data_IF_634855646863
#
_entry.id   IF_634855646863
#
_cell.length_a   1.000
_cell.length_b   1.000
_cell.length_c   1.000
_cell.angle_alpha   90.00
_cell.angle_beta   90.00
_cell.angle_gamma   90.00
#
_symmetry.space_group_name_H-M   'P 1'
#
loop_
_entity.id
_entity.type
_entity.pdbx_description
1 polymer ?
2 non-polymer ?
3 non-polymer ?
4 non-polymer ?
5 non-polymer ?
6 non-polymer ?
7 water ?
#
# COMPACT_ATOMS: atom_id res chain seq x y z
N UNK A 3 1.53 29.99 -9.66
CA UNK A 3 0.74 29.00 -10.38
C UNK A 3 1.65 27.99 -11.08
N UNK A 4 2.96 28.10 -10.81
CA UNK A 4 3.98 27.23 -11.40
C UNK A 4 5.07 27.09 -10.34
N UNK A 5 4.82 26.20 -9.38
CA UNK A 5 5.57 26.15 -8.13
C UNK A 5 6.91 25.45 -8.29
N UNK A 6 7.83 25.80 -7.40
CA UNK A 6 9.20 25.31 -7.43
C UNK A 6 9.48 24.49 -6.17
N UNK A 7 10.12 23.34 -6.35
CA UNK A 7 10.59 22.51 -5.26
C UNK A 7 12.10 22.39 -5.38
N UNK A 8 12.80 22.56 -4.26
CA UNK A 8 14.25 22.55 -4.25
C UNK A 8 14.74 21.34 -3.49
N UNK A 9 15.86 20.77 -3.95
CA UNK A 9 16.62 19.82 -3.15
C UNK A 9 17.78 20.59 -2.54
N UNK A 10 17.89 20.57 -1.22
CA UNK A 10 18.93 21.35 -0.54
C UNK A 10 20.21 20.56 -0.33
N UNK A 11 20.22 19.27 -0.61
CA UNK A 11 21.49 18.54 -0.65
C UNK A 11 22.17 18.69 -2.01
N UNK A 12 21.41 18.97 -3.07
CA UNK A 12 21.94 19.04 -4.43
C UNK A 12 21.74 20.39 -5.12
N UNK A 13 20.95 21.30 -4.55
CA UNK A 13 20.62 22.58 -5.17
C UNK A 13 19.86 22.41 -6.50
N UNK A 14 19.17 21.28 -6.66
CA UNK A 14 18.39 20.98 -7.85
C UNK A 14 16.99 21.56 -7.68
N UNK A 15 16.48 22.18 -8.74
CA UNK A 15 15.18 22.84 -8.71
C UNK A 15 14.29 22.25 -9.78
N UNK A 16 13.10 21.82 -9.38
CA UNK A 16 12.10 21.28 -10.29
C UNK A 16 10.85 22.13 -10.23
N UNK A 17 10.24 22.37 -11.38
CA UNK A 17 9.05 23.20 -11.50
C UNK A 17 7.82 22.33 -11.63
N UNK A 18 6.84 22.54 -10.74
CA UNK A 18 5.64 21.73 -10.71
C UNK A 18 4.49 22.48 -11.36
N UNK A 19 3.99 21.93 -12.46
CA UNK A 19 2.72 22.37 -13.03
C UNK A 19 1.64 21.32 -12.92
N UNK A 20 1.99 20.08 -12.57
CA UNK A 20 1.00 19.02 -12.48
C UNK A 20 0.00 19.27 -11.35
N UNK A 21 0.39 20.02 -10.33
CA UNK A 21 -0.56 20.30 -9.25
C UNK A 21 -1.76 21.08 -9.74
N UNK A 22 -1.63 21.79 -10.87
CA UNK A 22 -2.77 22.48 -11.47
C UNK A 22 -3.87 21.48 -11.87
N UNK A 23 -3.49 20.26 -12.24
CA UNK A 23 -4.49 19.25 -12.57
C UNK A 23 -5.14 18.64 -11.34
N UNK A 24 -4.72 19.04 -10.14
CA UNK A 24 -5.22 18.42 -8.92
C UNK A 24 -6.70 18.69 -8.73
N UNK A 25 -7.42 17.65 -8.34
CA UNK A 25 -8.86 17.74 -8.15
C UNK A 25 -9.24 17.76 -6.69
N UNK A 26 -8.94 16.70 -5.95
CA UNK A 26 -9.34 16.59 -4.56
C UNK A 26 -8.61 17.62 -3.71
N UNK A 27 -8.96 17.66 -2.43
CA UNK A 27 -8.39 18.59 -1.47
C UNK A 27 -7.52 17.85 -0.47
N UNK A 28 -6.69 18.62 0.25
CA UNK A 28 -5.56 18.08 1.02
C UNK A 28 -5.81 18.02 2.53
N UNK A 29 -6.77 18.78 3.05
CA UNK A 29 -6.91 18.98 4.46
C UNK A 29 -6.26 20.27 4.94
N UNK A 30 -5.21 20.71 4.27
CA UNK A 30 -4.62 21.99 4.64
C UNK A 30 -5.47 23.14 4.13
N UNK A 31 -5.32 24.29 4.78
CA UNK A 31 -5.91 25.53 4.32
C UNK A 31 -4.79 26.57 4.24
N UNK A 32 -5.17 27.80 3.94
CA UNK A 32 -4.20 28.89 3.97
C UNK A 32 -3.63 29.10 5.38
N UNK A 33 -4.37 28.71 6.40
CA UNK A 33 -4.00 29.03 7.79
C UNK A 33 -3.61 27.81 8.62
N UNK A 34 -3.64 26.60 8.07
CA UNK A 34 -3.26 25.45 8.87
C UNK A 34 -2.80 24.32 7.97
N UNK A 35 -1.64 23.77 8.29
CA UNK A 35 -1.07 22.69 7.53
C UNK A 35 -1.35 21.39 8.28
N UNK A 36 -1.95 20.44 7.58
CA UNK A 36 -2.32 19.14 8.13
C UNK A 36 -1.46 18.03 7.58
N UNK A 37 -0.24 18.37 7.15
CA UNK A 37 0.62 17.38 6.53
C UNK A 37 1.01 16.21 7.41
N UNK A 38 0.73 16.24 8.72
CA UNK A 38 1.09 15.14 9.60
C UNK A 38 -0.12 14.39 10.16
N UNK A 39 -1.34 14.78 9.78
CA UNK A 39 -2.54 14.01 10.12
C UNK A 39 -2.53 12.70 9.34
N UNK A 40 -2.69 11.57 10.05
CA UNK A 40 -2.58 10.26 9.42
C UNK A 40 -3.68 10.04 8.36
N UNK A 41 -4.91 10.37 8.71
CA UNK A 41 -6.04 10.15 7.80
C UNK A 41 -6.72 11.49 7.53
N UNK A 42 -6.77 11.95 6.28
CA UNK A 42 -7.39 13.25 6.01
C UNK A 42 -8.70 13.14 5.25
N UNK A 43 -9.72 13.85 5.73
CA UNK A 43 -11.03 13.85 5.07
C UNK A 43 -11.57 15.26 4.95
N UNK A 52 -22.98 6.74 -1.31
CA UNK A 52 -23.34 6.38 -2.68
C UNK A 52 -23.07 7.57 -3.59
N UNK A 53 -22.71 7.30 -4.85
CA UNK A 53 -22.37 8.32 -5.83
C UNK A 53 -23.43 8.39 -6.93
N UNK A 54 -23.89 9.60 -7.24
CA UNK A 54 -25.00 9.81 -8.17
C UNK A 54 -24.52 9.94 -9.61
N UNK A 55 -25.45 9.75 -10.54
CA UNK A 55 -25.12 9.82 -11.96
C UNK A 55 -24.72 11.24 -12.38
N UNK A 56 -25.25 12.25 -11.69
CA UNK A 56 -24.90 13.63 -12.01
C UNK A 56 -23.41 13.87 -11.79
N UNK A 57 -22.90 13.49 -10.62
CA UNK A 57 -21.48 13.65 -10.36
C UNK A 57 -20.62 12.70 -11.19
N UNK A 58 -21.22 11.63 -11.71
CA UNK A 58 -20.40 10.57 -12.27
C UNK A 58 -19.78 10.95 -13.61
N UNK A 59 -20.56 11.53 -14.52
CA UNK A 59 -20.01 11.75 -15.85
C UNK A 59 -18.81 12.70 -15.91
N UNK A 60 -18.78 13.84 -15.18
CA UNK A 60 -17.54 14.65 -15.19
C UNK A 60 -16.30 13.85 -14.84
N UNK A 61 -16.43 12.95 -13.86
CA UNK A 61 -15.31 12.11 -13.43
C UNK A 61 -14.91 11.13 -14.53
N UNK A 62 -15.90 10.54 -15.21
CA UNK A 62 -15.62 9.66 -16.34
C UNK A 62 -14.93 10.41 -17.46
N UNK A 63 -15.51 11.54 -17.90
CA UNK A 63 -14.91 12.39 -18.92
C UNK A 63 -13.48 12.76 -18.56
N UNK A 64 -13.26 13.29 -17.36
CA UNK A 64 -11.90 13.63 -16.94
C UNK A 64 -10.97 12.45 -17.14
N UNK A 65 -11.36 11.27 -16.65
CA UNK A 65 -10.50 10.11 -16.75
C UNK A 65 -10.28 9.72 -18.21
N UNK A 66 -11.35 9.63 -19.01
CA UNK A 66 -11.20 9.23 -20.40
C UNK A 66 -10.39 10.24 -21.20
N UNK A 67 -10.43 11.51 -20.81
CA UNK A 67 -9.63 12.51 -21.48
C UNK A 67 -8.14 12.31 -21.20
N UNK A 68 -7.79 11.94 -19.97
CA UNK A 68 -6.39 11.64 -19.72
C UNK A 68 -6.00 10.29 -20.30
N UNK A 69 -6.92 9.32 -20.31
CA UNK A 69 -6.59 8.03 -20.93
C UNK A 69 -6.29 8.20 -22.41
N UNK A 70 -7.20 8.85 -23.15
CA UNK A 70 -6.99 9.00 -24.58
C UNK A 70 -5.84 9.96 -24.87
N UNK A 71 -5.57 10.90 -23.98
CA UNK A 71 -4.37 11.71 -24.14
C UNK A 71 -3.13 10.85 -24.05
N UNK A 72 -3.12 9.86 -23.15
CA UNK A 72 -1.91 9.09 -22.90
C UNK A 72 -1.59 8.12 -24.03
N UNK A 73 -2.60 7.71 -24.81
CA UNK A 73 -2.35 6.81 -25.92
C UNK A 73 -2.30 7.63 -27.20
N UNK A 74 -2.08 8.93 -27.06
CA UNK A 74 -1.86 9.84 -28.18
C UNK A 74 -3.02 9.82 -29.18
N UNK A 75 -4.24 9.78 -28.65
CA UNK A 75 -5.47 9.85 -29.44
C UNK A 75 -6.51 10.69 -28.70
N UNK A 76 -6.07 11.81 -28.13
CA UNK A 76 -6.97 12.75 -27.47
C UNK A 76 -7.73 13.55 -28.52
N UNK A 77 -9.06 13.59 -28.39
CA UNK A 77 -9.90 14.25 -29.36
C UNK A 77 -10.11 13.46 -30.63
N UNK A 78 -9.49 12.29 -30.77
CA UNK A 78 -9.70 11.45 -31.93
C UNK A 78 -11.13 10.92 -31.96
N UNK A 79 -11.49 10.19 -33.01
CA UNK A 79 -12.86 9.68 -33.13
C UNK A 79 -13.14 8.62 -32.07
N UNK A 80 -12.20 7.70 -31.84
CA UNK A 80 -12.41 6.68 -30.82
C UNK A 80 -12.62 7.30 -29.43
N UNK A 81 -12.01 8.45 -29.17
CA UNK A 81 -12.22 9.15 -27.92
C UNK A 81 -13.64 9.67 -27.80
N UNK A 82 -14.12 10.38 -28.83
CA UNK A 82 -15.46 10.95 -28.76
C UNK A 82 -16.52 9.85 -28.67
N UNK A 83 -16.34 8.77 -29.43
CA UNK A 83 -17.30 7.67 -29.37
C UNK A 83 -17.31 7.03 -27.99
N UNK A 84 -16.13 6.84 -27.40
CA UNK A 84 -16.07 6.27 -26.06
C UNK A 84 -16.65 7.23 -25.03
N UNK A 85 -16.41 8.53 -25.19
CA UNK A 85 -17.05 9.52 -24.33
C UNK A 85 -18.55 9.47 -24.46
N UNK A 86 -19.05 9.43 -25.71
CA UNK A 86 -20.48 9.24 -25.93
C UNK A 86 -20.95 7.92 -25.35
N UNK A 87 -20.20 6.84 -25.56
CA UNK A 87 -20.64 5.53 -25.13
C UNK A 87 -20.78 5.44 -23.62
N UNK A 88 -19.85 6.06 -22.88
CA UNK A 88 -19.89 6.02 -21.42
C UNK A 88 -21.01 6.90 -20.88
N UNK A 89 -21.23 8.06 -21.51
CA UNK A 89 -22.36 8.91 -21.13
C UNK A 89 -23.68 8.17 -21.32
N UNK A 90 -23.85 7.50 -22.47
CA UNK A 90 -25.05 6.71 -22.68
C UNK A 90 -25.19 5.59 -21.65
N UNK A 91 -24.07 4.99 -21.23
CA UNK A 91 -24.16 3.95 -20.20
C UNK A 91 -24.47 4.53 -18.83
N UNK A 92 -23.96 5.73 -18.53
CA UNK A 92 -24.29 6.38 -17.27
C UNK A 92 -25.75 6.82 -17.26
N UNK A 93 -26.26 7.30 -18.39
CA UNK A 93 -27.68 7.65 -18.47
C UNK A 93 -28.55 6.44 -18.13
N UNK A 94 -28.27 5.30 -18.76
CA UNK A 94 -29.12 4.12 -18.59
C UNK A 94 -28.97 3.51 -17.20
N UNK A 95 -27.74 3.23 -16.78
CA UNK A 95 -27.48 2.46 -15.56
C UNK A 95 -27.01 3.31 -14.39
N UNK A 96 -26.81 4.62 -14.58
CA UNK A 96 -26.25 5.49 -13.55
C UNK A 96 -24.89 4.98 -13.06
N UNK A 97 -24.17 4.29 -13.94
CA UNK A 97 -22.80 3.84 -13.71
C UNK A 97 -22.25 3.39 -15.07
N UNK A 98 -21.05 2.81 -15.07
CA UNK A 98 -20.49 2.32 -16.32
C UNK A 98 -19.37 1.34 -16.04
N UNK A 99 -18.87 0.75 -17.12
CA UNK A 99 -17.84 -0.29 -17.07
C UNK A 99 -16.61 0.20 -17.83
N UNK A 100 -15.45 0.07 -17.20
CA UNK A 100 -14.18 0.36 -17.87
C UNK A 100 -13.78 -0.74 -18.83
N UNK A 101 -13.22 -0.35 -19.97
CA UNK A 101 -12.50 -1.31 -20.80
C UNK A 101 -11.33 -1.88 -20.02
N UNK A 102 -10.91 -3.09 -20.40
CA UNK A 102 -9.75 -3.68 -19.76
C UNK A 102 -8.54 -2.75 -19.80
N UNK A 103 -8.32 -2.11 -20.95
CA UNK A 103 -7.20 -1.16 -21.07
C UNK A 103 -7.36 0.03 -20.12
N UNK A 104 -8.58 0.57 -20.02
CA UNK A 104 -8.82 1.68 -19.11
C UNK A 104 -8.63 1.25 -17.66
N UNK A 105 -8.97 0.00 -17.35
CA UNK A 105 -8.76 -0.49 -15.98
C UNK A 105 -7.28 -0.57 -15.67
N UNK A 106 -6.46 -1.02 -16.63
CA UNK A 106 -5.02 -1.16 -16.37
C UNK A 106 -4.36 0.20 -16.25
N UNK A 107 -4.72 1.12 -17.14
CA UNK A 107 -4.28 2.50 -17.04
C UNK A 107 -4.62 3.09 -15.68
N UNK A 108 -5.89 2.96 -15.26
CA UNK A 108 -6.34 3.56 -14.01
C UNK A 108 -5.57 3.03 -12.81
N UNK A 109 -5.43 1.71 -12.71
CA UNK A 109 -4.69 1.15 -11.59
C UNK A 109 -3.25 1.61 -11.59
N UNK A 110 -2.59 1.55 -12.75
CA UNK A 110 -1.20 1.98 -12.81
C UNK A 110 -1.07 3.43 -12.37
N UNK A 111 -2.01 4.29 -12.78
CA UNK A 111 -1.90 5.71 -12.46
C UNK A 111 -2.36 6.03 -11.05
N UNK A 112 -3.28 5.23 -10.50
CA UNK A 112 -3.55 5.30 -9.08
C UNK A 112 -2.27 5.07 -8.28
N UNK A 113 -1.47 4.08 -8.68
CA UNK A 113 -0.18 3.89 -8.02
C UNK A 113 0.76 5.04 -8.32
N UNK A 114 0.86 5.44 -9.59
CA UNK A 114 1.67 6.60 -9.97
C UNK A 114 1.33 7.82 -9.13
N UNK A 115 0.08 7.95 -8.73
CA UNK A 115 -0.40 9.15 -8.06
C UNK A 115 -0.34 9.05 -6.54
N UNK A 116 0.06 7.90 -5.99
CA UNK A 116 0.09 7.67 -4.54
C UNK A 116 1.24 8.45 -3.93
N UNK A 117 0.95 9.65 -3.43
CA UNK A 117 2.04 10.50 -2.94
C UNK A 117 2.80 9.93 -1.73
N UNK A 118 2.20 9.03 -0.95
CA UNK A 118 2.92 8.47 0.20
C UNK A 118 3.82 7.29 -0.17
N UNK A 119 3.86 6.88 -1.44
CA UNK A 119 4.57 5.67 -1.85
C UNK A 119 5.93 6.03 -2.40
N UNK A 120 6.98 5.56 -1.73
CA UNK A 120 8.35 5.81 -2.19
C UNK A 120 8.75 4.87 -3.32
N UNK A 121 7.94 3.84 -3.60
CA UNK A 121 8.29 2.81 -4.56
C UNK A 121 7.86 3.07 -5.98
N UNK A 122 7.37 4.27 -6.28
CA UNK A 122 6.65 4.53 -7.52
C UNK A 122 7.53 4.51 -8.76
N UNK A 123 8.86 4.38 -8.64
CA UNK A 123 9.66 4.31 -9.86
C UNK A 123 9.21 3.12 -10.72
N UNK A 124 8.48 2.17 -10.14
CA UNK A 124 8.06 0.94 -10.78
C UNK A 124 6.60 0.98 -11.25
N UNK A 125 5.96 2.15 -11.13
CA UNK A 125 4.51 2.25 -11.26
C UNK A 125 4.00 1.70 -12.59
N UNK A 126 4.78 1.84 -13.67
CA UNK A 126 4.33 1.38 -14.98
C UNK A 126 4.47 -0.13 -15.17
N UNK A 127 5.27 -0.79 -14.33
CA UNK A 127 5.41 -2.24 -14.38
C UNK A 127 4.59 -2.84 -13.25
N UNK A 128 3.29 -2.81 -13.47
CA UNK A 128 2.30 -3.29 -12.52
C UNK A 128 1.44 -4.31 -13.25
N UNK A 129 1.22 -5.45 -12.62
CA UNK A 129 0.45 -6.53 -13.23
C UNK A 129 -0.99 -6.41 -12.74
N UNK A 130 -1.92 -6.21 -13.65
CA UNK A 130 -3.30 -5.95 -13.28
C UNK A 130 -4.10 -7.21 -13.53
N UNK A 131 -4.67 -7.76 -12.46
CA UNK A 131 -5.53 -8.93 -12.56
C UNK A 131 -6.96 -8.44 -12.47
N UNK A 132 -7.70 -8.64 -13.54
CA UNK A 132 -9.08 -8.18 -13.62
C UNK A 132 -9.97 -9.26 -13.00
N UNK A 133 -10.49 -9.00 -11.81
CA UNK A 133 -11.35 -9.95 -11.13
C UNK A 133 -12.78 -9.45 -11.08
N UNK A 134 -13.14 -8.61 -12.04
CA UNK A 134 -14.46 -8.01 -12.02
C UNK A 134 -15.58 -8.99 -12.37
N UNK A 135 -15.26 -10.21 -12.83
CA UNK A 135 -16.28 -11.25 -13.04
C UNK A 135 -16.53 -12.07 -11.79
N UNK A 136 -15.86 -11.74 -10.68
CA UNK A 136 -15.99 -12.51 -9.46
C UNK A 136 -17.35 -12.26 -8.82
N UNK A 137 -17.95 -13.31 -8.26
CA UNK A 137 -19.25 -13.20 -7.65
C UNK A 137 -19.36 -13.76 -6.23
N UNK A 138 -18.38 -14.52 -5.76
CA UNK A 138 -18.48 -15.17 -4.47
C UNK A 138 -17.16 -15.02 -3.73
N UNK A 139 -17.21 -15.27 -2.41
CA UNK A 139 -16.00 -15.21 -1.60
C UNK A 139 -15.00 -16.27 -2.05
N UNK A 140 -15.48 -17.45 -2.42
CA UNK A 140 -14.60 -18.50 -2.92
C UNK A 140 -13.87 -18.04 -4.17
N UNK A 141 -14.57 -17.36 -5.08
CA UNK A 141 -13.90 -16.80 -6.24
C UNK A 141 -12.86 -15.78 -5.85
N UNK A 142 -13.14 -14.99 -4.80
CA UNK A 142 -12.14 -14.05 -4.28
C UNK A 142 -10.93 -14.80 -3.76
N UNK A 143 -11.16 -15.84 -2.94
CA UNK A 143 -10.06 -16.68 -2.47
C UNK A 143 -9.20 -17.15 -3.64
N UNK A 144 -9.85 -17.75 -4.64
CA UNK A 144 -9.15 -18.18 -5.83
C UNK A 144 -8.31 -17.07 -6.44
N UNK A 145 -8.93 -15.92 -6.71
CA UNK A 145 -8.19 -14.82 -7.32
C UNK A 145 -7.03 -14.40 -6.42
N UNK A 146 -7.28 -14.31 -5.11
CA UNK A 146 -6.22 -13.83 -4.20
C UNK A 146 -5.08 -14.82 -4.14
N UNK A 147 -5.38 -16.13 -4.08
CA UNK A 147 -4.32 -17.12 -4.11
C UNK A 147 -3.47 -16.97 -5.36
N UNK A 148 -4.10 -16.76 -6.51
CA UNK A 148 -3.37 -16.62 -7.75
C UNK A 148 -2.56 -15.33 -7.75
N UNK A 149 -3.09 -14.28 -7.12
CA UNK A 149 -2.32 -13.06 -6.93
C UNK A 149 -1.05 -13.35 -6.13
N UNK A 150 -1.21 -13.93 -4.94
CA UNK A 150 -0.06 -14.22 -4.08
C UNK A 150 0.97 -15.06 -4.82
N UNK A 151 0.53 -16.17 -5.44
CA UNK A 151 1.45 -17.01 -6.19
C UNK A 151 2.19 -16.20 -7.26
N UNK A 152 1.45 -15.44 -8.07
CA UNK A 152 2.09 -14.66 -9.12
C UNK A 152 3.05 -13.61 -8.55
N UNK A 153 2.56 -12.76 -7.65
CA UNK A 153 3.42 -11.70 -7.13
C UNK A 153 4.63 -12.26 -6.39
N UNK A 154 4.50 -13.40 -5.74
CA UNK A 154 5.61 -13.93 -4.96
C UNK A 154 6.71 -14.45 -5.86
N UNK A 155 6.36 -15.24 -6.88
CA UNK A 155 7.29 -15.59 -7.94
C UNK A 155 8.60 -16.17 -7.39
N UNK A 156 8.47 -17.01 -6.36
CA UNK A 156 9.59 -17.77 -5.82
C UNK A 156 10.63 -16.85 -5.19
N UNK A 157 10.19 -15.68 -4.72
CA UNK A 157 11.05 -14.69 -4.13
C UNK A 157 11.43 -13.56 -5.06
N UNK A 158 11.35 -13.77 -6.38
CA UNK A 158 11.63 -12.69 -7.33
C UNK A 158 10.34 -11.88 -7.52
N UNK A 159 10.03 -11.07 -6.50
CA UNK A 159 8.67 -10.54 -6.36
C UNK A 159 8.29 -9.64 -7.53
N UNK A 160 7.00 -9.63 -7.84
CA UNK A 160 6.45 -8.90 -8.97
C UNK A 160 5.26 -8.10 -8.50
N UNK A 161 5.20 -6.84 -8.94
CA UNK A 161 4.12 -5.95 -8.56
C UNK A 161 2.82 -6.40 -9.19
N UNK A 162 1.73 -6.32 -8.43
CA UNK A 162 0.45 -6.77 -8.98
C UNK A 162 -0.72 -6.19 -8.20
N UNK A 163 -1.87 -6.13 -8.85
CA UNK A 163 -3.11 -5.70 -8.22
C UNK A 163 -4.23 -6.60 -8.72
N UNK A 164 -5.11 -7.02 -7.83
CA UNK A 164 -6.31 -7.76 -8.22
C UNK A 164 -7.54 -6.90 -7.92
N UNK A 165 -8.38 -6.70 -8.93
CA UNK A 165 -9.44 -5.69 -8.87
C UNK A 165 -10.79 -6.39 -8.91
N UNK A 166 -11.49 -6.39 -7.78
CA UNK A 166 -12.81 -7.02 -7.68
C UNK A 166 -13.88 -6.06 -8.17
N UNK A 167 -15.13 -6.54 -8.37
CA UNK A 167 -16.17 -5.69 -8.94
C UNK A 167 -16.33 -4.37 -8.21
N UNK A 168 -16.65 -3.33 -8.99
CA UNK A 168 -16.82 -1.99 -8.42
C UNK A 168 -18.08 -1.90 -7.58
N UNK A 169 -18.05 -1.00 -6.61
CA UNK A 169 -19.23 -0.65 -5.87
C UNK A 169 -20.35 -0.26 -6.82
N UNK A 170 -21.58 -0.63 -6.47
CA UNK A 170 -22.74 -0.28 -7.27
C UNK A 170 -23.69 0.56 -6.45
N UNK A 171 -24.64 -0.09 -5.77
CA UNK A 171 -25.56 0.63 -4.90
C UNK A 171 -24.90 1.04 -3.60
N UNK A 172 -23.89 0.30 -3.15
CA UNK A 172 -23.26 0.56 -1.87
C UNK A 172 -23.44 -0.57 -0.89
N UNK A 173 -24.61 -1.19 -0.90
CA UNK A 173 -24.87 -2.34 -0.04
C UNK A 173 -24.33 -3.64 -0.63
N UNK A 174 -23.72 -3.59 -1.82
CA UNK A 174 -23.19 -4.77 -2.48
C UNK A 174 -21.70 -4.59 -2.75
N UNK A 175 -20.93 -4.34 -1.70
CA UNK A 175 -19.49 -4.15 -1.84
C UNK A 175 -18.74 -5.47 -1.78
N UNK A 176 -17.66 -5.54 -2.54
CA UNK A 176 -16.62 -6.54 -2.32
C UNK A 176 -15.57 -5.95 -1.42
N UNK A 177 -15.27 -6.64 -0.31
CA UNK A 177 -14.23 -6.20 0.62
C UNK A 177 -13.36 -7.37 1.00
N UNK A 178 -12.05 -7.13 1.05
CA UNK A 178 -11.14 -7.98 1.81
C UNK A 178 -11.04 -7.35 3.20
N UNK A 179 -11.41 -8.11 4.23
CA UNK A 179 -11.42 -7.54 5.57
C UNK A 179 -10.03 -7.48 6.20
N UNK A 180 -9.11 -8.33 5.74
CA UNK A 180 -7.72 -8.20 6.15
C UNK A 180 -7.18 -6.87 5.68
N UNK A 181 -6.30 -6.28 6.50
CA UNK A 181 -5.63 -5.05 6.08
C UNK A 181 -4.53 -5.37 5.08
N UNK A 182 -3.95 -6.56 5.19
CA UNK A 182 -3.04 -7.09 4.18
C UNK A 182 -3.36 -8.55 4.02
N UNK A 183 -3.20 -9.05 2.79
CA UNK A 183 -3.45 -10.47 2.52
C UNK A 183 -2.73 -11.35 3.52
N UNK A 184 -1.48 -11.02 3.84
CA UNK A 184 -0.66 -11.83 4.72
C UNK A 184 -0.27 -10.98 5.92
N UNK A 185 -0.87 -11.27 7.07
CA UNK A 185 -0.51 -10.64 8.32
C UNK A 185 -0.45 -11.69 9.41
N UNK A 186 0.38 -11.43 10.41
CA UNK A 186 0.48 -12.32 11.56
C UNK A 186 -0.60 -11.97 12.59
N UNK A 187 -1.11 -12.99 13.25
CA UNK A 187 -2.13 -12.82 14.28
C UNK A 187 -1.57 -12.09 15.49
N UNK A 188 -2.49 -11.53 16.26
CA UNK A 188 -2.16 -10.90 17.52
C UNK A 188 -3.13 -11.29 18.61
N UNK A 189 -2.63 -11.90 19.68
CA UNK A 189 -3.45 -12.33 20.80
C UNK A 189 -3.03 -11.60 22.06
N UNK A 190 -4.00 -11.05 22.77
CA UNK A 190 -3.74 -10.62 24.13
C UNK A 190 -3.59 -11.84 25.04
N UNK A 191 -3.05 -11.62 26.21
CA UNK A 191 -2.71 -12.73 27.08
C UNK A 191 -3.53 -12.67 28.37
N UNK A 192 -3.42 -13.68 29.26
CA UNK A 192 -3.99 -13.49 30.60
C UNK A 192 -3.40 -12.29 31.32
N UNK A 193 -2.08 -12.12 31.28
CA UNK A 193 -1.42 -11.00 31.91
C UNK A 193 -1.54 -9.70 31.12
N UNK A 194 -2.42 -9.64 30.13
CA UNK A 194 -2.65 -8.43 29.37
C UNK A 194 -1.56 -8.07 28.39
N UNK A 195 -0.52 -8.88 28.25
CA UNK A 195 0.51 -8.64 27.24
C UNK A 195 -0.08 -8.97 25.87
N UNK A 196 0.79 -9.10 24.86
CA UNK A 196 0.34 -9.36 23.51
C UNK A 196 1.28 -10.33 22.81
N UNK A 197 0.76 -11.49 22.42
CA UNK A 197 1.52 -12.45 21.64
C UNK A 197 1.25 -12.21 20.16
N UNK A 198 2.32 -12.20 19.36
CA UNK A 198 2.19 -11.92 17.94
C UNK A 198 2.20 -10.45 17.64
N UNK A 199 1.34 -10.03 16.72
CA UNK A 199 1.33 -8.66 16.22
C UNK A 199 0.19 -7.88 16.88
N UNK A 200 0.47 -6.95 17.80
CA UNK A 200 -0.63 -6.20 18.44
C UNK A 200 -1.50 -5.44 17.45
N UNK A 201 -0.98 -5.08 16.27
CA UNK A 201 -1.76 -4.34 15.30
C UNK A 201 -3.05 -5.05 14.93
N UNK A 202 -3.10 -6.38 15.01
CA UNK A 202 -4.19 -7.16 14.45
C UNK A 202 -5.03 -7.85 15.50
N UNK A 203 -4.96 -7.39 16.75
CA UNK A 203 -5.67 -8.06 17.85
C UNK A 203 -7.17 -8.08 17.57
N UNK A 204 -7.72 -6.95 17.15
CA UNK A 204 -9.16 -6.91 16.86
C UNK A 204 -9.50 -7.80 15.68
N UNK A 205 -8.70 -7.72 14.61
CA UNK A 205 -9.00 -8.54 13.44
C UNK A 205 -8.84 -10.03 13.75
N UNK A 206 -7.82 -10.38 14.55
CA UNK A 206 -7.66 -11.79 14.92
C UNK A 206 -8.88 -12.31 15.64
N UNK A 207 -9.43 -11.52 16.57
CA UNK A 207 -10.61 -11.96 17.30
C UNK A 207 -11.85 -11.94 16.42
N UNK A 208 -11.88 -11.09 15.40
CA UNK A 208 -12.98 -11.09 14.46
C UNK A 208 -13.04 -12.42 13.72
N UNK A 209 -11.87 -12.92 13.30
CA UNK A 209 -11.81 -14.25 12.69
C UNK A 209 -12.20 -15.33 13.69
N UNK A 210 -11.78 -15.18 14.96
CA UNK A 210 -12.21 -16.14 15.96
C UNK A 210 -13.72 -16.06 16.17
N UNK A 211 -14.29 -14.85 16.10
CA UNK A 211 -15.74 -14.70 16.14
C UNK A 211 -16.41 -15.45 14.99
N UNK A 212 -15.97 -15.19 13.76
CA UNK A 212 -16.54 -15.89 12.60
C UNK A 212 -16.12 -17.36 12.52
N UNK A 213 -15.30 -17.84 13.46
CA UNK A 213 -15.06 -19.26 13.56
C UNK A 213 -13.63 -19.75 13.36
N UNK A 214 -12.67 -18.83 13.30
CA UNK A 214 -11.28 -19.26 13.11
C UNK A 214 -10.79 -19.98 14.36
N UNK A 215 -10.19 -21.14 14.16
CA UNK A 215 -9.52 -21.88 15.23
C UNK A 215 -8.07 -21.41 15.25
N UNK A 216 -7.74 -20.61 16.26
CA UNK A 216 -6.45 -19.91 16.27
C UNK A 216 -5.37 -20.81 16.87
N UNK A 217 -4.19 -20.91 16.24
CA UNK A 217 -3.05 -21.64 16.82
C UNK A 217 -2.21 -20.76 17.74
N UNK A 218 -2.88 -20.03 18.63
CA UNK A 218 -2.33 -18.98 19.51
C UNK A 218 -0.82 -19.02 19.68
N UNK A 219 -0.09 -18.68 18.62
CA UNK A 219 1.34 -18.49 18.68
C UNK A 219 1.74 -17.10 18.22
N UNK A 220 3.01 -16.92 17.86
CA UNK A 220 3.49 -15.62 17.41
C UNK A 220 3.10 -15.37 15.96
N UNK A 221 3.82 -16.01 15.05
CA UNK A 221 3.74 -15.71 13.62
C UNK A 221 2.76 -16.66 12.92
N UNK A 222 1.51 -16.59 13.37
CA UNK A 222 0.41 -17.32 12.77
C UNK A 222 -0.19 -16.46 11.67
N UNK A 223 -0.10 -16.94 10.43
CA UNK A 223 -0.68 -16.21 9.30
C UNK A 223 -2.20 -16.23 9.44
N UNK A 224 -2.81 -15.05 9.43
CA UNK A 224 -4.24 -14.95 9.60
C UNK A 224 -4.98 -15.52 8.39
N UNK A 225 -6.21 -15.97 8.58
CA UNK A 225 -7.02 -16.39 7.44
C UNK A 225 -7.50 -15.16 6.69
N UNK A 226 -8.00 -15.39 5.49
CA UNK A 226 -8.66 -14.36 4.70
C UNK A 226 -10.13 -14.28 5.10
N UNK A 227 -10.62 -13.07 5.32
CA UNK A 227 -12.04 -12.82 5.57
C UNK A 227 -12.54 -12.04 4.36
N UNK A 228 -13.31 -12.72 3.51
CA UNK A 228 -13.64 -12.19 2.19
C UNK A 228 -15.15 -11.96 2.09
N UNK A 229 -15.52 -10.71 1.82
CA UNK A 229 -16.92 -10.33 1.60
C UNK A 229 -17.13 -10.07 0.13
N UNK A 230 -18.17 -10.69 -0.43
CA UNK A 230 -18.47 -10.65 -1.85
C UNK A 230 -19.91 -10.18 -2.04
N UNK A 231 -20.09 -9.19 -2.92
CA UNK A 231 -21.40 -8.64 -3.27
C UNK A 231 -22.23 -8.33 -2.03
N UNK A 232 -21.59 -7.71 -1.04
CA UNK A 232 -22.26 -7.28 0.16
C UNK A 232 -22.60 -8.38 1.15
N UNK A 233 -22.39 -9.64 0.81
CA UNK A 233 -22.77 -10.71 1.73
C UNK A 233 -21.79 -10.80 2.89
N UNK A 234 -22.22 -11.49 3.95
CA UNK A 234 -21.36 -11.65 5.12
C UNK A 234 -20.06 -12.34 4.71
N UNK A 235 -18.93 -11.96 5.29
CA UNK A 235 -17.64 -12.47 4.83
C UNK A 235 -17.33 -13.85 5.38
N UNK A 236 -16.43 -14.54 4.68
CA UNK A 236 -16.18 -15.96 4.89
C UNK A 236 -14.69 -16.23 5.05
N UNK A 237 -14.35 -17.15 5.92
CA UNK A 237 -12.96 -17.44 6.25
C UNK A 237 -12.31 -18.37 5.22
N UNK A 238 -11.08 -18.07 4.85
CA UNK A 238 -10.29 -18.92 3.98
C UNK A 238 -8.84 -18.91 4.42
N UNK A 239 -8.20 -20.07 4.39
CA UNK A 239 -6.79 -20.22 4.74
C UNK A 239 -5.94 -20.33 3.48
N UNK A 240 -5.07 -19.34 3.27
CA UNK A 240 -4.08 -19.38 2.20
C UNK A 240 -3.24 -20.64 2.33
N UNK A 241 -3.05 -21.42 1.28
CA UNK A 241 -2.15 -22.58 1.38
C UNK A 241 -0.79 -22.18 1.90
N UNK A 242 -0.30 -22.83 2.95
CA UNK A 242 1.02 -22.46 3.49
C UNK A 242 2.11 -22.38 2.44
N UNK A 243 2.05 -23.22 1.42
CA UNK A 243 3.07 -23.24 0.39
C UNK A 243 3.11 -21.94 -0.42
N UNK A 244 2.00 -21.21 -0.46
CA UNK A 244 1.97 -19.92 -1.14
C UNK A 244 2.48 -18.78 -0.28
N UNK A 245 2.70 -19.01 1.01
CA UNK A 245 3.09 -17.94 1.94
C UNK A 245 4.60 -18.06 2.15
N UNK A 246 5.36 -17.22 1.46
CA UNK A 246 6.82 -17.25 1.53
C UNK A 246 7.27 -16.43 2.73
N UNK A 247 8.06 -17.05 3.60
CA UNK A 247 8.54 -16.41 4.81
C UNK A 247 10.06 -16.47 4.88
N UNK A 248 10.66 -15.46 5.51
CA UNK A 248 12.10 -15.31 5.65
C UNK A 248 12.44 -15.41 7.15
N UNK A 249 13.20 -16.42 7.57
CA UNK A 249 13.75 -16.39 8.94
C UNK A 249 14.86 -15.34 9.03
N UNK A 250 14.84 -14.58 10.13
CA UNK A 250 15.72 -13.41 10.25
C UNK A 250 16.98 -13.81 11.01
N UNK A 251 18.11 -13.81 10.30
CA UNK A 251 19.41 -13.97 10.91
C UNK A 251 20.24 -12.71 10.66
N UNK A 252 21.29 -12.57 11.44
CA UNK A 252 22.25 -11.48 11.33
C UNK A 252 23.55 -12.00 10.75
N UNK A 253 24.24 -11.21 9.90
CA UNK A 253 25.49 -11.68 9.30
C UNK A 253 26.64 -11.78 10.28
N UNK A 254 26.53 -11.17 11.46
CA UNK A 254 27.55 -11.24 12.50
C UNK A 254 27.08 -11.94 13.77
N UNK A 255 25.93 -11.54 14.30
CA UNK A 255 25.47 -12.02 15.61
C UNK A 255 24.74 -13.35 15.43
N UNK A 256 25.36 -14.44 15.92
CA UNK A 256 24.72 -15.74 15.78
C UNK A 256 23.58 -15.94 16.77
N UNK A 257 23.57 -15.20 17.88
CA UNK A 257 22.39 -15.27 18.74
C UNK A 257 21.15 -14.70 18.07
N UNK A 258 21.32 -13.98 16.96
CA UNK A 258 20.17 -13.32 16.35
C UNK A 258 19.12 -14.33 15.91
N UNK A 259 19.56 -15.47 15.38
CA UNK A 259 18.61 -16.52 15.01
C UNK A 259 17.81 -16.98 16.22
N UNK A 260 18.43 -16.99 17.40
CA UNK A 260 17.74 -17.44 18.61
C UNK A 260 16.57 -16.52 18.95
N UNK A 261 16.54 -15.31 18.40
CA UNK A 261 15.34 -14.49 18.50
C UNK A 261 14.16 -15.14 17.78
N UNK A 262 14.43 -16.07 16.87
CA UNK A 262 13.37 -16.79 16.18
C UNK A 262 12.46 -15.90 15.37
N UNK A 263 12.92 -14.70 15.00
CA UNK A 263 12.09 -13.79 14.22
C UNK A 263 11.99 -14.26 12.78
N UNK A 264 10.83 -14.01 12.18
CA UNK A 264 10.61 -14.26 10.77
C UNK A 264 9.55 -13.28 10.29
N UNK A 265 9.55 -13.04 8.99
CA UNK A 265 8.55 -12.16 8.40
C UNK A 265 8.16 -12.76 7.05
N UNK A 266 7.01 -12.32 6.56
CA UNK A 266 6.52 -12.79 5.28
C UNK A 266 7.11 -11.93 4.16
N UNK A 267 7.34 -12.56 3.02
CA UNK A 267 8.03 -11.86 1.95
C UNK A 267 7.18 -10.84 1.22
N UNK A 268 5.85 -11.03 1.22
CA UNK A 268 4.98 -10.34 0.27
C UNK A 268 4.10 -9.31 0.99
N UNK A 269 4.38 -8.01 0.83
CA UNK A 269 3.48 -7.00 1.40
C UNK A 269 2.36 -6.68 0.43
N UNK A 270 1.10 -6.90 0.83
CA UNK A 270 -0.03 -6.83 -0.09
C UNK A 270 -1.19 -6.16 0.64
N UNK A 271 -1.35 -4.85 0.44
CA UNK A 271 -2.37 -4.09 1.13
C UNK A 271 -3.73 -4.37 0.51
N UNK A 272 -4.71 -4.69 1.35
CA UNK A 272 -5.99 -5.14 0.83
C UNK A 272 -7.18 -4.36 1.37
N UNK A 273 -6.96 -3.27 2.12
CA UNK A 273 -8.05 -2.54 2.76
C UNK A 273 -8.29 -1.18 2.12
N UNK A 274 -7.62 -0.87 1.03
CA UNK A 274 -7.78 0.42 0.39
C UNK A 274 -8.78 0.36 -0.75
N UNK A 275 -9.19 1.54 -1.19
CA UNK A 275 -10.19 1.70 -2.22
C UNK A 275 -9.54 2.37 -3.42
N UNK A 276 -9.77 1.82 -4.61
CA UNK A 276 -9.21 2.30 -5.86
C UNK A 276 -10.29 3.09 -6.60
N UNK A 277 -10.01 4.36 -6.90
CA UNK A 277 -10.92 5.23 -7.61
C UNK A 277 -10.41 5.44 -9.03
N UNK A 278 -11.24 5.12 -10.02
CA UNK A 278 -10.92 5.29 -11.42
C UNK A 278 -12.14 5.87 -12.11
N UNK A 279 -12.02 7.10 -12.61
CA UNK A 279 -13.14 7.72 -13.30
C UNK A 279 -14.42 7.71 -12.52
N UNK A 280 -14.36 8.02 -11.23
CA UNK A 280 -15.53 8.01 -10.38
C UNK A 280 -16.03 6.64 -9.99
N UNK A 281 -15.47 5.58 -10.59
CA UNK A 281 -15.82 4.22 -10.18
C UNK A 281 -14.99 3.84 -8.95
N UNK A 282 -15.62 3.11 -8.04
CA UNK A 282 -15.02 2.78 -6.75
C UNK A 282 -14.85 1.27 -6.63
N UNK A 283 -13.60 0.83 -6.56
CA UNK A 283 -13.27 -0.58 -6.36
C UNK A 283 -12.85 -0.77 -4.91
N UNK A 284 -13.78 -1.29 -4.09
CA UNK A 284 -13.61 -1.42 -2.65
C UNK A 284 -12.73 -2.60 -2.26
N UNK A 285 -12.42 -3.49 -3.20
CA UNK A 285 -11.54 -4.63 -2.97
C UNK A 285 -10.53 -4.59 -4.10
N UNK A 286 -9.31 -4.23 -3.78
CA UNK A 286 -8.30 -4.11 -4.81
C UNK A 286 -6.92 -4.42 -4.24
N UNK A 287 -6.71 -5.59 -3.64
CA UNK A 287 -5.41 -5.90 -3.01
C UNK A 287 -4.27 -5.72 -3.99
N UNK A 288 -3.26 -4.95 -3.57
CA UNK A 288 -2.09 -4.67 -4.38
C UNK A 288 -0.84 -5.02 -3.59
N UNK A 289 0.18 -5.48 -4.31
CA UNK A 289 1.39 -5.96 -3.65
C UNK A 289 2.60 -5.53 -4.45
N UNK A 290 3.70 -5.32 -3.73
CA UNK A 290 4.95 -5.04 -4.38
C UNK A 290 6.04 -5.82 -3.68
N UNK A 291 6.95 -5.11 -3.02
CA UNK A 291 7.91 -5.77 -2.16
C UNK A 291 8.28 -4.80 -1.07
N UNK A 292 9.02 -5.28 -0.08
CA UNK A 292 9.25 -4.51 1.12
C UNK A 292 10.43 -3.57 0.95
N UNK A 293 10.28 -2.37 1.47
CA UNK A 293 11.44 -1.63 1.91
C UNK A 293 11.80 -2.14 3.29
N UNK A 294 13.11 -2.37 3.50
CA UNK A 294 13.54 -3.05 4.72
C UNK A 294 13.01 -2.43 5.98
N UNK A 295 12.98 -1.10 6.05
CA UNK A 295 12.60 -0.45 7.30
C UNK A 295 11.15 -0.75 7.69
N UNK A 296 10.30 -1.14 6.74
CA UNK A 296 8.92 -1.42 7.11
C UNK A 296 8.86 -2.55 8.11
N UNK A 297 9.66 -3.59 7.88
CA UNK A 297 9.76 -4.71 8.82
C UNK A 297 10.63 -4.33 10.00
N UNK A 298 11.86 -3.88 9.71
CA UNK A 298 12.87 -3.79 10.75
C UNK A 298 12.68 -2.63 11.70
N UNK A 299 12.04 -1.56 11.25
CA UNK A 299 11.86 -0.39 12.10
C UNK A 299 10.45 -0.36 12.65
N UNK A 300 9.46 -0.31 11.76
CA UNK A 300 8.07 -0.20 12.17
C UNK A 300 7.52 -1.51 12.74
N UNK A 301 7.56 -2.59 11.95
CA UNK A 301 6.91 -3.84 12.36
C UNK A 301 7.55 -4.39 13.64
N UNK A 302 8.87 -4.42 13.70
CA UNK A 302 9.56 -5.00 14.85
C UNK A 302 9.77 -4.04 16.02
N UNK A 303 9.87 -2.73 15.75
CA UNK A 303 10.38 -1.81 16.77
C UNK A 303 9.42 -0.71 17.21
N UNK A 304 8.30 -0.50 16.50
CA UNK A 304 7.20 0.27 17.08
C UNK A 304 6.87 -0.27 18.47
N UNK A 305 6.62 0.65 19.41
CA UNK A 305 6.17 0.24 20.74
C UNK A 305 4.87 -0.55 20.66
N UNK A 306 3.96 -0.12 19.79
CA UNK A 306 2.65 -0.73 19.68
C UNK A 306 2.64 -1.92 18.72
N UNK A 307 3.81 -2.37 18.27
CA UNK A 307 3.95 -3.55 17.42
C UNK A 307 4.74 -4.64 18.15
N UNK A 308 5.69 -5.30 17.48
CA UNK A 308 6.39 -6.42 18.11
C UNK A 308 7.29 -5.96 19.23
N UNK A 309 7.87 -4.77 19.12
CA UNK A 309 8.52 -4.09 20.23
C UNK A 309 9.68 -4.92 20.79
N UNK A 310 10.68 -5.13 19.94
CA UNK A 310 11.80 -6.03 20.24
C UNK A 310 13.10 -5.29 20.48
N UNK A 311 13.10 -3.95 20.47
CA UNK A 311 14.31 -3.21 20.83
C UNK A 311 14.82 -3.65 22.19
N UNK A 312 13.91 -3.87 23.14
CA UNK A 312 14.22 -4.48 24.43
C UNK A 312 15.19 -5.64 24.34
N UNK A 313 14.76 -6.72 23.67
CA UNK A 313 15.54 -7.96 23.70
C UNK A 313 16.81 -7.88 22.87
N UNK A 314 16.77 -7.19 21.73
CA UNK A 314 17.95 -7.11 20.88
C UNK A 314 19.06 -6.35 21.59
N UNK A 315 18.72 -5.24 22.27
CA UNK A 315 19.72 -4.48 22.99
C UNK A 315 20.30 -5.31 24.12
N UNK A 316 19.46 -6.12 24.76
CA UNK A 316 19.94 -7.02 25.80
C UNK A 316 21.04 -7.92 25.26
N UNK A 317 20.73 -8.67 24.19
CA UNK A 317 21.70 -9.63 23.65
C UNK A 317 22.94 -8.94 23.09
N UNK A 318 22.82 -7.69 22.66
CA UNK A 318 24.00 -6.95 22.25
C UNK A 318 24.81 -6.45 23.43
N UNK A 319 24.33 -6.68 24.65
CA UNK A 319 24.96 -6.19 25.87
C UNK A 319 25.15 -4.68 25.82
N UNK A 320 24.04 -3.99 25.61
CA UNK A 320 24.07 -2.54 25.48
C UNK A 320 23.77 -1.88 26.82
N UNK A 321 24.33 -0.69 26.99
CA UNK A 321 24.06 0.19 28.11
C UNK A 321 22.62 0.70 28.04
N UNK A 322 21.70 -0.01 28.69
CA UNK A 322 20.27 0.30 28.59
C UNK A 322 19.76 1.12 29.77
N UNK A 323 20.65 1.76 30.52
CA UNK A 323 20.26 2.40 31.76
C UNK A 323 19.63 3.77 31.55
N UNK A 324 19.99 4.46 30.45
CA UNK A 324 19.41 5.76 30.14
C UNK A 324 19.20 5.86 28.63
N UNK A 325 18.47 6.91 28.21
CA UNK A 325 18.20 7.11 26.80
C UNK A 325 19.46 7.50 26.02
N UNK A 326 20.34 8.31 26.64
CA UNK A 326 21.42 8.97 25.89
C UNK A 326 22.56 8.03 25.49
N UNK A 327 22.55 6.78 25.92
CA UNK A 327 23.49 5.82 25.35
C UNK A 327 23.13 5.43 23.91
N UNK A 328 21.97 5.85 23.41
CA UNK A 328 21.48 5.52 22.06
C UNK A 328 21.42 4.01 21.83
N UNK A 329 21.28 3.24 22.91
CA UNK A 329 21.13 1.80 22.76
C UNK A 329 19.95 1.46 21.88
N UNK A 330 18.89 2.26 21.92
CA UNK A 330 17.75 2.01 21.04
C UNK A 330 18.16 2.16 19.58
N UNK A 331 18.90 3.23 19.26
CA UNK A 331 19.33 3.46 17.89
C UNK A 331 20.25 2.35 17.42
N UNK A 332 21.21 1.98 18.28
CA UNK A 332 22.20 0.97 17.92
C UNK A 332 21.52 -0.35 17.60
N UNK A 333 20.61 -0.80 18.47
CA UNK A 333 19.88 -2.04 18.18
C UNK A 333 19.01 -1.92 16.93
N UNK A 334 18.53 -0.71 16.65
CA UNK A 334 17.65 -0.54 15.49
C UNK A 334 18.40 -0.80 14.18
N UNK A 335 19.65 -0.35 14.11
CA UNK A 335 20.47 -0.57 12.91
C UNK A 335 20.78 -2.04 12.74
N UNK A 336 21.17 -2.73 13.83
CA UNK A 336 21.47 -4.16 13.72
C UNK A 336 20.27 -4.94 13.21
N UNK A 337 19.07 -4.62 13.73
CA UNK A 337 17.86 -5.30 13.30
C UNK A 337 17.62 -5.08 11.81
N UNK A 338 17.87 -3.88 11.30
CA UNK A 338 17.59 -3.64 9.90
C UNK A 338 18.66 -4.26 8.98
N UNK A 339 19.90 -4.35 9.44
CA UNK A 339 20.91 -5.10 8.70
C UNK A 339 20.51 -6.56 8.62
N UNK A 340 19.92 -7.09 9.70
CA UNK A 340 19.50 -8.48 9.75
C UNK A 340 18.33 -8.75 8.82
N UNK A 341 17.37 -7.83 8.72
CA UNK A 341 16.26 -8.05 7.82
C UNK A 341 16.74 -8.08 6.37
N UNK A 342 17.54 -7.08 6.00
CA UNK A 342 18.05 -7.00 4.63
C UNK A 342 18.91 -8.22 4.30
N UNK A 343 19.81 -8.57 5.21
CA UNK A 343 20.66 -9.74 4.99
C UNK A 343 19.83 -10.99 4.80
N UNK A 344 18.87 -11.22 5.70
CA UNK A 344 18.06 -12.43 5.64
C UNK A 344 17.28 -12.51 4.34
N UNK A 345 16.67 -11.40 3.91
CA UNK A 345 15.90 -11.41 2.67
C UNK A 345 16.80 -11.64 1.46
N UNK A 346 17.95 -10.96 1.40
CA UNK A 346 18.83 -11.08 0.24
C UNK A 346 19.48 -12.45 0.15
N UNK A 347 19.93 -13.00 1.29
CA UNK A 347 20.54 -14.31 1.28
C UNK A 347 19.54 -15.39 0.82
N UNK A 348 18.24 -15.13 0.99
CA UNK A 348 17.19 -16.02 0.50
C UNK A 348 16.66 -15.63 -0.86
N UNK A 349 17.26 -14.64 -1.53
CA UNK A 349 16.84 -14.23 -2.87
C UNK A 349 15.39 -13.77 -2.89
N UNK A 350 14.89 -13.25 -1.77
CA UNK A 350 13.55 -12.66 -1.70
C UNK A 350 13.69 -11.15 -1.84
N UNK A 351 12.94 -10.58 -2.77
CA UNK A 351 13.11 -9.19 -3.13
C UNK A 351 12.95 -8.29 -1.92
N UNK A 352 13.85 -7.32 -1.78
CA UNK A 352 13.75 -6.30 -0.74
C UNK A 352 14.64 -5.16 -1.19
N UNK A 353 14.34 -3.95 -0.69
CA UNK A 353 15.09 -2.77 -1.05
C UNK A 353 15.41 -2.03 0.24
N UNK A 354 16.65 -1.61 0.38
CA UNK A 354 17.01 -0.86 1.57
C UNK A 354 16.54 0.58 1.40
N UNK A 355 16.42 1.30 2.52
CA UNK A 355 15.88 2.66 2.44
C UNK A 355 16.81 3.59 1.66
N UNK A 356 18.10 3.24 1.54
CA UNK A 356 19.00 4.10 0.77
C UNK A 356 18.72 3.95 -0.72
N UNK A 357 18.66 2.70 -1.20
CA UNK A 357 18.37 2.47 -2.61
C UNK A 357 16.98 2.99 -2.98
N UNK A 358 15.98 2.74 -2.13
CA UNK A 358 14.63 3.15 -2.51
C UNK A 358 14.49 4.67 -2.52
N UNK A 359 15.13 5.36 -1.56
CA UNK A 359 14.95 6.80 -1.56
C UNK A 359 15.71 7.45 -2.71
N UNK A 360 16.90 6.95 -3.03
CA UNK A 360 17.59 7.44 -4.22
C UNK A 360 16.75 7.20 -5.47
N UNK A 361 16.13 6.01 -5.58
CA UNK A 361 15.29 5.76 -6.75
C UNK A 361 14.12 6.71 -6.79
N UNK A 362 13.60 7.11 -5.63
CA UNK A 362 12.45 8.01 -5.63
C UNK A 362 12.83 9.39 -6.12
N UNK A 363 14.03 9.88 -5.78
CA UNK A 363 14.50 11.15 -6.32
C UNK A 363 14.62 11.05 -7.84
N UNK A 364 15.29 10.00 -8.33
CA UNK A 364 15.34 9.78 -9.77
C UNK A 364 13.94 9.72 -10.36
N UNK A 365 13.03 9.03 -9.70
CA UNK A 365 11.63 9.00 -10.16
C UNK A 365 11.04 10.39 -10.23
N UNK A 366 11.29 11.20 -9.19
CA UNK A 366 10.75 12.55 -9.15
C UNK A 366 11.22 13.36 -10.35
N UNK A 367 12.53 13.28 -10.67
CA UNK A 367 13.06 14.02 -11.80
C UNK A 367 12.38 13.59 -13.11
N UNK A 368 12.16 12.29 -13.26
CA UNK A 368 11.44 11.80 -14.45
C UNK A 368 10.04 12.41 -14.52
N UNK A 369 9.30 12.35 -13.43
CA UNK A 369 7.92 12.82 -13.43
C UNK A 369 7.85 14.32 -13.71
N UNK A 370 8.67 15.12 -13.01
CA UNK A 370 8.70 16.56 -13.29
C UNK A 370 9.06 16.83 -14.74
N UNK A 371 9.91 16.00 -15.33
CA UNK A 371 10.33 16.20 -16.72
C UNK A 371 9.23 15.79 -17.70
N UNK A 372 8.77 14.54 -17.63
CA UNK A 372 7.82 14.02 -18.60
C UNK A 372 6.37 14.08 -18.09
N UNK A 373 6.08 14.89 -17.07
CA UNK A 373 4.72 14.98 -16.57
C UNK A 373 4.45 16.30 -15.85
N UNK A 374 5.51 17.06 -15.55
CA UNK A 374 5.33 18.35 -14.92
C UNK A 374 5.18 18.32 -13.41
N UNK A 375 5.41 17.18 -12.76
CA UNK A 375 5.27 17.12 -11.33
C UNK A 375 5.20 15.69 -10.85
N UNK A 376 5.17 15.54 -9.53
CA UNK A 376 5.07 14.26 -8.84
C UNK A 376 4.57 14.51 -7.43
N UNK A 377 3.30 14.31 -7.15
CA UNK A 377 2.80 14.53 -5.78
C UNK A 377 3.57 13.65 -4.82
N UNK A 378 4.03 14.26 -3.72
CA UNK A 378 4.87 13.51 -2.80
C UNK A 378 4.62 13.96 -1.37
N UNK A 379 4.52 12.99 -0.47
CA UNK A 379 4.18 13.22 0.93
C UNK A 379 5.44 12.98 1.75
N UNK A 380 6.18 14.07 1.96
CA UNK A 380 7.45 14.00 2.68
C UNK A 380 7.32 13.23 3.99
N UNK A 381 6.24 13.46 4.73
CA UNK A 381 6.03 12.84 6.03
C UNK A 381 6.12 11.32 5.92
N UNK A 382 5.63 10.78 4.80
CA UNK A 382 5.64 9.36 4.53
C UNK A 382 6.80 8.91 3.65
N UNK A 383 7.37 9.78 2.82
CA UNK A 383 8.45 9.34 1.95
C UNK A 383 9.75 9.17 2.73
N UNK A 384 10.01 10.06 3.70
CA UNK A 384 11.27 9.93 4.44
C UNK A 384 11.22 8.66 5.29
N UNK A 385 12.22 7.79 5.23
CA UNK A 385 12.16 6.52 5.98
C UNK A 385 12.15 6.74 7.48
N UNK A 386 11.67 5.76 8.24
CA UNK A 386 11.50 5.95 9.69
C UNK A 386 12.80 5.86 10.50
N UNK A 387 13.95 5.63 9.87
CA UNK A 387 15.26 5.82 10.49
C UNK A 387 16.19 6.45 9.46
N UNK A 388 17.29 7.03 9.94
CA UNK A 388 18.33 7.54 9.05
C UNK A 388 17.80 8.59 8.08
N UNK A 389 16.74 9.29 8.46
CA UNK A 389 16.13 10.28 7.60
C UNK A 389 17.07 11.13 6.76
N UNK A 390 17.97 11.87 7.42
CA UNK A 390 18.74 12.90 6.74
C UNK A 390 19.96 12.38 6.00
N UNK A 391 20.33 11.11 6.18
CA UNK A 391 21.40 10.56 5.37
C UNK A 391 20.80 9.93 4.12
N UNK A 392 19.49 10.10 3.91
CA UNK A 392 18.91 9.74 2.63
C UNK A 392 18.52 11.00 1.86
N UNK A 393 18.51 10.93 0.52
CA UNK A 393 18.30 12.15 -0.27
C UNK A 393 16.90 12.72 -0.21
N UNK A 394 15.89 11.93 0.15
CA UNK A 394 14.55 12.49 0.25
C UNK A 394 14.37 13.46 1.43
N UNK A 395 15.15 13.28 2.50
CA UNK A 395 15.05 14.22 3.62
C UNK A 395 15.25 15.65 3.13
N UNK A 396 16.16 15.86 2.19
CA UNK A 396 16.60 17.18 1.75
C UNK A 396 15.82 17.68 0.54
N UNK A 397 14.83 16.89 0.11
CA UNK A 397 14.07 17.16 -1.10
C UNK A 397 12.73 17.76 -0.72
N UNK A 398 12.50 18.99 -1.14
CA UNK A 398 11.18 19.58 -0.97
C UNK A 398 10.21 18.84 -1.85
N UNK A 399 9.01 18.61 -1.35
CA UNK A 399 7.99 17.86 -2.08
C UNK A 399 6.66 18.59 -1.96
N UNK A 400 5.93 18.67 -3.06
CA UNK A 400 4.58 19.18 -3.07
C UNK A 400 3.62 18.00 -2.99
N UNK A 401 2.70 18.05 -2.02
CA UNK A 401 1.69 17.03 -1.90
C UNK A 401 0.37 17.59 -2.43
N UNK A 402 -0.28 16.81 -3.29
CA UNK A 402 -1.58 17.16 -3.83
C UNK A 402 -2.19 15.87 -4.36
N UNK A 403 -3.52 15.89 -4.53
CA UNK A 403 -4.31 14.68 -4.75
C UNK A 403 -4.68 14.60 -6.22
N UNK A 404 -4.12 13.62 -6.92
CA UNK A 404 -4.48 13.38 -8.30
C UNK A 404 -5.33 12.12 -8.39
N UNK A 405 -6.10 12.02 -9.47
CA UNK A 405 -6.86 10.81 -9.70
C UNK A 405 -6.50 10.22 -11.06
N UNK A 406 -6.64 8.89 -11.27
CA UNK A 406 -7.05 7.77 -10.41
C UNK A 406 -6.25 7.71 -9.13
N UNK A 407 -6.80 7.15 -8.05
CA UNK A 407 -6.09 7.19 -6.78
C UNK A 407 -6.48 6.02 -5.90
N UNK A 408 -5.62 5.75 -4.92
CA UNK A 408 -5.94 4.85 -3.81
C UNK A 408 -6.38 5.69 -2.63
N UNK A 409 -7.54 5.35 -2.06
CA UNK A 409 -8.10 6.04 -0.92
C UNK A 409 -8.24 5.08 0.24
N UNK A 410 -8.19 5.64 1.44
CA UNK A 410 -8.59 4.89 2.62
C UNK A 410 -10.10 4.71 2.61
N UNK A 411 -10.57 3.78 3.43
CA UNK A 411 -11.99 3.48 3.54
C UNK A 411 -12.21 2.89 4.91
N UNK A 412 -13.40 3.05 5.48
CA UNK A 412 -13.65 2.48 6.81
C UNK A 412 -13.38 0.98 6.81
N UNK A 413 -13.01 0.47 7.97
CA UNK A 413 -12.96 -0.97 8.14
C UNK A 413 -14.36 -1.53 7.92
N UNK A 414 -14.50 -2.63 7.19
CA UNK A 414 -15.85 -3.10 6.82
C UNK A 414 -16.71 -3.47 8.00
N UNK A 415 -16.13 -3.92 9.12
CA UNK A 415 -16.95 -4.30 10.26
C UNK A 415 -17.55 -3.09 10.97
N UNK A 416 -17.07 -1.88 10.69
CA UNK A 416 -17.68 -0.66 11.22
C UNK A 416 -18.86 -0.19 10.41
N UNK A 417 -19.00 -0.64 9.16
CA UNK A 417 -19.99 -0.12 8.23
C UNK A 417 -21.00 -1.13 7.73
N UNK A 418 -20.67 -2.42 7.74
CA UNK A 418 -21.46 -3.43 7.04
C UNK A 418 -22.76 -3.72 7.78
N UNK A 419 -23.90 -3.42 7.14
CA UNK A 419 -25.19 -3.87 7.64
C UNK A 419 -25.16 -5.40 7.65
N UNK A 420 -25.08 -5.97 8.84
CA UNK A 420 -24.59 -7.32 9.06
C UNK A 420 -25.62 -8.42 8.78
X LIG B 1 2.87 3.57 0.50
X LIG B 1 6.89 1.17 -0.64
X LIG B 1 4.55 -0.90 -4.36
X LIG B 1 0.68 1.87 -3.46
X LIG B 1 4.11 3.01 0.61
X LIG B 1 5.04 3.12 1.72
X LIG B 1 6.16 2.45 1.39
X LIG B 1 5.99 1.92 0.07
X LIG B 1 7.42 2.27 2.26
X LIG B 1 4.79 3.87 3.05
X LIG B 1 3.54 3.32 3.72
X LIG B 1 3.95 2.62 4.99
X LIG B 1 5.08 2.87 5.48
X LIG B 1 3.12 1.84 5.51
X LIG B 1 6.62 0.42 -1.76
X LIG B 1 7.57 -0.43 -2.45
X LIG B 1 6.94 -1.00 -3.49
X LIG B 1 5.55 -0.54 -3.48
X LIG B 1 9.06 -0.65 -2.08
X LIG B 1 7.64 -1.96 -4.47
X LIG B 1 7.15 -2.27 -5.67
X LIG B 1 3.29 -0.36 -4.41
X LIG B 1 2.23 -0.76 -5.33
X LIG B 1 1.16 0.02 -5.08
X LIG B 1 1.50 0.91 -4.00
X LIG B 1 2.48 -1.89 -6.35
X LIG B 1 -0.23 0.05 -5.74
X LIG B 1 -0.54 -0.73 -6.78
X LIG B 1 0.89 2.55 -2.30
X LIG B 1 -0.06 3.39 -1.58
X LIG B 1 0.56 3.86 -0.48
X LIG B 1 1.90 3.32 -0.46
X LIG B 1 -1.50 3.72 -2.00
X LIG B 1 -0.04 4.79 0.59
X LIG B 1 -0.41 3.88 1.76
X LIG B 1 -1.07 4.64 2.88
X LIG B 1 -1.48 5.81 2.69
X LIG B 1 -1.21 4.05 3.99
X LIG B 1 4.75 2.30 -0.37
X LIG B 1 5.40 0.33 -2.41
X LIG B 1 2.80 0.66 -3.63
X LIG B 1 2.09 2.53 -1.59
X LIG B 1 3.87 1.77 -2.17
X LIG C 1 5.32 7.43 7.33
X LIG C 1 5.18 6.15 6.90
X LIG C 1 5.87 5.73 5.80
X LIG C 1 4.33 5.28 7.52
X LIG C 1 3.63 5.68 8.61
X LIG C 1 2.87 4.90 9.21
X LIG C 1 3.77 6.99 9.05
X LIG C 1 4.63 7.87 8.40
X LIG C 1 3.04 7.39 10.11
X LIG C 1 4.78 9.16 8.83
X LIG C 1 2.83 8.84 10.22
X LIG C 1 4.14 9.61 10.07
X LIG C 1 2.20 9.20 11.55
X LIG C 1 2.94 8.44 12.52
X LIG C 1 2.20 10.72 11.74
X LIG C 1 1.63 11.26 13.06
X LIG C 1 1.48 11.34 10.66
X LIG D 1 2.11 -3.26 -1.82
X LIG D 1 2.29 -3.20 0.50
X LIG D 1 3.47 -2.56 0.19
X LIG D 1 4.58 -1.92 0.98
X LIG D 1 3.03 -0.53 2.11
X LIG D 1 2.38 0.05 1.02
X LIG D 1 1.12 0.62 1.17
X LIG D 1 0.51 0.65 2.42
X LIG D 1 1.15 0.07 3.51
X LIG D 1 2.40 -0.52 3.35
X LIG D 1 0.48 0.08 4.87
X LIG D 1 -0.45 1.39 6.63
X LIG D 1 -0.49 2.76 7.31
X LIG D 1 -1.39 2.64 8.52
X LIG D 1 -2.76 2.74 8.34
X LIG D 1 -3.61 2.62 9.44
X LIG D 1 -3.08 2.39 10.70
X LIG D 1 -1.71 2.28 10.88
X LIG D 1 -0.86 2.42 9.78
X LIG D 1 0.64 2.29 9.98
X LIG D 1 -4.01 2.25 11.86
X LIG D 1 -5.30 2.76 11.76
X LIG D 1 -6.18 2.64 12.84
X LIG D 1 -5.77 2.00 14.00
X LIG D 1 -4.48 1.48 14.10
X LIG D 1 -3.60 1.61 13.03
X LIG D 1 1.58 -3.58 -0.61
X LIG D 1 4.26 -1.10 1.99
X LIG D 1 5.79 -2.16 0.70
X LIG D 1 0.10 1.45 5.26
X LIG D 1 1.00 2.56 11.38
X LIG D 1 3.61 -2.43 -1.52
X LIG E 1 11.94 0.39 -5.25
X LIG E 1 12.05 -0.77 -4.75
X LIG E 1 12.68 1.33 -4.90
X LIG E 1 10.89 0.63 -6.29
X LIG F 1 -0.10 21.36 4.71
#
# INVERSE_FOLDING_TARGET
CPRFLKVKNWETDVVLTDTLHLKSTLETGCTEHICMGSIMLPSQHTRKPEDVATKDQLFPLAKEFLDQYYSSIKRFGSKAHMDRLEEVNKEIESTSTYQLKDTELIYGAKHAWRNASRCVGRIQWSKLQVFDARDCTTAHGMFNYICNHVKYATNKGNLRSAITIFPQRTDGKHDFRVWNSQLIRYAGYKQPDGSTLGDPANVQFTEICIQQGWKAPRGRFDVLPLLLQANGNDPELFQIPPELVLEVPIRHPKFDWFKDLGLKWYGLPAVSNMLLEIGGLEFSACPFSGWYMGTEIGVRDYCDNSRYNILEEVAKKMDLDMRKTSSLWKDQALVEINIAVLYSFQSDKVTIVDHHSATESFIKHMENEYRCRGGCPADWVWIVPPMSGSITPVFHQEMLNYRLTPSFEYQPDPWNTHVWKG
HEM CHA CHB CHC CHD C1A C2A C3A C4A CMA CAA CBA CGA O1A O2A C1B C2B C3B C4B CMB CAB CBB C1C C2C C3C C4C CMC CAC CBC C1D C2D C3D C4D CMD CAD CBD CGD O1D O2D NA NB NC ND FE
H4B N1 C2 N2 N3 C4 O4 C4A C8A N5 N8 C6 C7 C9 O9 C10 C11 O10
A1BTW C02 C04 C05 C06 C11 C12 C13 C14 C15 C16 C17 C19 C20 C21 C22 C23 C24 C25 C26 C27 C31 C32 C33 C34 C35 C36 N03 N07 N08 N18 N28 S01
ACT C O OXT CH3
ZN ZN
#
